data_IF_699156256168
#
_entry.id   IF_699156256168
#
_cell.length_a   1.000
_cell.length_b   1.000
_cell.length_c   1.000
_cell.angle_alpha   90.00
_cell.angle_beta   90.00
_cell.angle_gamma   90.00
#
_symmetry.space_group_name_H-M   'P 1'
#
loop_
_entity.id
_entity.type
_entity.pdbx_description
1 polymer ?
#
# COMPACT_ATOMS: atom_id res chain seq x y z
N UNK A 1 -6.99 34.80 6.50
CA UNK A 1 -6.27 33.74 6.64
C UNK A 1 -6.56 32.67 7.41
N UNK A 2 -7.83 31.62 7.11
CA UNK A 2 -8.05 30.61 8.01
C UNK A 2 -7.45 29.61 8.54
N UNK A 3 -7.82 29.34 9.96
CA UNK A 3 -7.07 28.23 10.85
C UNK A 3 -6.64 27.47 9.72
N UNK A 4 -8.20 27.15 9.23
CA UNK A 4 -8.36 25.49 8.84
C UNK A 4 -7.21 25.10 7.56
N UNK A 5 -6.95 26.01 7.08
CA UNK A 5 -6.13 25.58 5.70
C UNK A 5 -4.57 25.51 6.32
N UNK A 6 -4.17 26.45 7.14
CA UNK A 6 -2.74 26.17 8.45
C UNK A 6 -2.71 24.63 8.84
N UNK A 7 -4.24 24.59 8.90
CA UNK A 7 -4.18 23.07 9.99
C UNK A 7 -3.51 22.01 8.86
N UNK A 8 -4.03 22.11 7.74
CA UNK A 8 -4.38 20.84 6.56
C UNK A 8 -3.09 21.02 5.69
N UNK A 9 -2.26 21.98 5.96
CA UNK A 9 -0.79 22.20 5.63
C UNK A 9 0.35 21.42 6.00
N UNK A 10 -0.20 21.99 7.38
CA UNK A 10 0.66 21.10 8.67
C UNK A 10 0.35 20.02 8.31
N UNK A 11 -0.15 19.11 8.82
CA UNK A 11 -0.89 17.51 8.53
C UNK A 11 -0.20 16.78 7.18
N UNK A 12 -0.28 18.03 5.93
CA UNK A 12 0.28 17.51 4.68
C UNK A 12 1.99 17.31 4.54
N UNK A 13 2.45 17.99 6.03
CA UNK A 13 3.85 18.13 5.70
C UNK A 13 4.32 16.81 6.75
N UNK A 14 3.98 16.47 8.02
CA UNK A 14 4.07 16.15 8.62
C UNK A 14 4.16 14.07 7.53
N UNK A 15 2.92 14.26 7.63
CA UNK A 15 2.56 12.75 6.71
C UNK A 15 3.94 12.74 5.55
N UNK A 16 4.49 14.02 4.85
CA UNK A 16 5.74 13.86 4.06
C UNK A 16 6.70 13.69 4.60
N UNK A 17 6.93 13.89 5.73
CA UNK A 17 8.22 13.92 6.34
C UNK A 17 8.42 12.58 7.36
N UNK A 18 7.42 12.04 7.55
CA UNK A 18 7.19 10.46 7.84
C UNK A 18 7.41 9.72 7.09
N UNK A 19 7.13 9.79 5.64
CA UNK A 19 6.93 9.31 4.38
C UNK A 19 8.54 9.48 4.30
N UNK A 20 9.20 10.38 4.07
CA UNK A 20 10.65 10.35 3.63
C UNK A 20 11.62 9.52 4.77
N UNK A 21 11.63 9.64 6.08
CA UNK A 21 12.09 8.92 7.21
C UNK A 21 12.00 7.55 7.00
N UNK A 22 10.74 7.16 6.43
CA UNK A 22 10.21 5.36 6.31
C UNK A 22 11.24 5.21 4.91
N UNK A 23 11.01 6.01 3.74
CA UNK A 23 12.03 5.56 2.44
C UNK A 23 13.81 5.70 2.62
N UNK A 24 13.76 6.39 3.76
CA UNK A 24 15.53 6.48 3.70
C UNK A 24 15.98 5.35 4.90
N UNK A 25 15.03 4.83 5.41
CA UNK A 25 15.70 3.70 6.11
C UNK A 25 16.02 2.53 5.96
N UNK A 26 14.31 2.77 4.45
CA UNK A 26 14.97 1.48 3.33
C UNK A 26 15.97 2.00 2.40
N UNK A 27 16.18 3.18 1.93
CA UNK A 27 17.53 3.23 1.19
C UNK A 27 19.06 3.30 1.50
N UNK A 28 18.63 2.78 2.84
CA UNK A 28 19.79 2.66 3.55
C UNK A 28 20.32 0.56 3.76
N UNK A 29 19.32 0.05 2.59
CA UNK A 29 19.41 -1.85 2.84
C UNK A 29 19.81 -1.80 1.58
N UNK A 30 20.53 -0.63 0.28
CA UNK A 30 20.23 -1.21 -1.12
C UNK A 30 21.38 -2.35 -1.28
N UNK A 31 22.67 -2.06 -0.09
CA UNK A 31 23.60 -3.27 -0.22
C UNK A 31 23.75 -3.90 1.24
N UNK A 32 22.26 -4.42 1.36
CA UNK A 32 22.00 -5.52 2.67
C UNK A 32 22.61 -7.19 1.75
N UNK A 33 22.40 -7.91 2.75
CA UNK A 33 22.57 -9.46 2.25
C UNK A 33 21.73 -9.98 2.17
N UNK A 34 20.48 -9.70 2.80
CA UNK A 34 19.47 -10.23 2.60
C UNK A 34 18.54 -9.70 1.23
N UNK A 35 18.03 -10.74 0.77
CA UNK A 35 17.62 -10.15 -0.64
C UNK A 35 16.27 -9.59 -0.49
N UNK A 36 15.78 -9.90 0.51
CA UNK A 36 13.66 -9.23 0.74
C UNK A 36 14.22 -8.08 1.32
N UNK A 37 15.57 -7.47 1.81
CA UNK A 37 15.50 -5.71 2.13
C UNK A 37 16.45 -5.23 1.12
N UNK A 38 17.16 -5.57 -0.19
CA UNK A 38 18.25 -5.44 -1.11
C UNK A 38 17.01 -4.81 -2.02
N UNK A 39 16.34 -5.90 -2.58
CA UNK A 39 15.81 -5.70 -3.56
C UNK A 39 14.49 -4.15 -3.72
N UNK A 40 14.25 -4.32 -2.19
CA UNK A 40 13.10 -3.02 -2.42
C UNK A 40 14.19 -1.73 -2.07
N UNK A 41 14.84 -1.80 -1.49
CA UNK A 41 15.42 -0.60 -1.35
C UNK A 41 16.42 -0.05 -3.04
N UNK A 42 16.76 -1.36 -3.86
CA UNK A 42 17.87 -1.04 -5.27
C UNK A 42 16.09 -0.45 -6.27
N UNK A 43 15.21 -1.37 -6.09
CA UNK A 43 14.31 -0.20 -6.41
C UNK A 43 13.81 1.16 -6.46
N UNK A 44 13.40 1.35 -5.16
CA UNK A 44 13.04 2.44 -4.33
C UNK A 44 14.23 3.58 -4.92
N UNK A 45 15.62 3.55 -4.97
CA UNK A 45 16.92 4.15 -5.59
C UNK A 45 16.45 4.62 -7.12
N UNK A 46 16.09 3.30 -8.08
CA UNK A 46 15.28 3.55 -9.21
C UNK A 46 14.15 4.02 -9.68
N UNK A 47 13.31 3.91 -8.26
CA UNK A 47 12.42 4.79 -8.63
C UNK A 47 12.35 6.47 -8.87
N UNK A 48 13.19 6.56 -7.66
CA UNK A 48 13.53 8.16 -7.18
C UNK A 48 14.45 8.56 -8.30
N UNK A 49 15.51 7.95 -8.76
CA UNK A 49 15.94 8.24 -10.19
C UNK A 49 15.35 8.80 -10.93
N UNK A 50 13.92 8.05 -11.52
CA UNK A 50 13.28 8.56 -12.93
C UNK A 50 12.41 9.27 -12.51
N UNK A 51 12.00 9.57 -11.07
CA UNK A 51 10.92 10.89 -11.09
C UNK A 51 12.03 12.08 -11.11
N UNK A 52 13.05 11.90 -10.56
CA UNK A 52 14.18 12.69 -10.85
C UNK A 52 14.56 13.52 -12.22
N UNK A 53 14.83 12.75 -13.04
CA UNK A 53 14.40 12.52 -14.56
C UNK A 53 13.10 13.60 -15.12
N UNK A 54 12.24 12.82 -14.69
CA UNK A 54 11.17 13.35 -15.00
C UNK A 54 10.66 14.75 -14.61
N UNK A 55 10.90 15.36 -13.62
CA UNK A 55 10.86 16.59 -13.03
C UNK A 55 11.86 17.23 -13.35
N UNK A 56 12.97 17.17 -14.47
CA UNK A 56 14.42 17.73 -15.00
C UNK A 56 13.61 18.19 -16.44
N UNK A 57 12.75 17.10 -16.92
CA UNK A 57 12.54 17.09 -18.47
C UNK A 57 11.31 17.87 -18.58
N UNK A 58 10.55 18.23 -17.84
CA UNK A 58 9.75 19.13 -17.91
C UNK A 58 9.48 20.80 -18.26
N UNK A 59 9.34 21.10 -19.45
CA UNK A 59 9.46 22.67 -19.56
C UNK A 59 9.16 23.78 -18.49
N UNK A 60 10.31 24.03 -18.01
CA UNK A 60 10.28 25.04 -16.96
C UNK A 60 9.53 26.51 -17.70
N UNK A 61 8.59 27.12 -17.06
CA UNK A 61 8.31 28.24 -17.35
C UNK A 61 9.00 29.03 -16.32
N UNK A 62 9.71 30.37 -17.08
CA UNK A 62 11.18 31.17 -16.51
C UNK A 62 10.32 31.79 -15.32
N UNK A 63 10.05 31.26 -14.23
CA UNK A 63 9.62 32.39 -13.44
C UNK A 63 9.80 31.15 -12.21
N UNK A 64 10.59 31.20 -11.21
CA UNK A 64 10.70 30.87 -9.60
C UNK A 64 12.05 29.88 -9.64
N UNK A 65 13.22 29.99 -8.71
CA UNK A 65 14.32 29.07 -8.33
C UNK A 65 13.60 28.05 -7.57
N UNK A 66 12.80 27.34 -8.55
CA UNK A 66 12.39 26.12 -7.14
C UNK A 66 13.50 25.17 -7.04
N UNK A 67 13.94 25.06 -5.88
CA UNK A 67 14.65 24.26 -5.07
C UNK A 67 13.80 22.89 -5.95
N UNK A 68 14.73 21.98 -5.92
CA UNK A 68 13.39 20.16 -6.89
C UNK A 68 13.43 20.23 -5.32
N UNK A 69 11.79 20.38 -5.34
CA UNK A 69 11.42 19.92 -4.17
C UNK A 69 11.71 18.11 -4.04
N UNK A 70 11.75 17.18 -3.11
CA UNK A 70 11.72 15.90 -3.25
C UNK A 70 10.32 15.56 -3.98
N UNK A 71 10.42 13.94 -4.49
CA UNK A 71 9.09 13.48 -5.00
C UNK A 71 7.90 13.30 -3.63
N UNK A 72 6.72 13.52 -3.87
CA UNK A 72 5.77 13.64 -3.05
C UNK A 72 5.00 12.31 -3.02
N UNK A 73 3.81 12.08 -1.86
CA UNK A 73 3.49 10.48 -1.95
C UNK A 73 2.85 9.77 -3.22
N UNK A 74 2.56 10.89 -3.90
CA UNK A 74 1.12 10.70 -4.81
C UNK A 74 2.39 10.55 -5.79
N UNK A 75 3.72 10.87 -6.45
CA UNK A 75 4.00 10.60 -7.48
C UNK A 75 4.54 8.80 -6.87
N UNK A 76 5.20 8.74 -5.55
CA UNK A 76 5.99 7.18 -5.61
C UNK A 76 4.36 6.28 -5.51
N UNK A 77 3.11 6.45 -5.36
CA UNK A 77 2.19 5.49 -5.54
C UNK A 77 1.77 5.53 -7.40
N UNK A 78 2.29 6.58 -8.13
CA UNK A 78 2.05 6.54 -9.68
C UNK A 78 3.18 5.56 -10.34
N UNK A 79 3.95 5.94 -9.51
CA UNK A 79 5.24 4.68 -9.96
C UNK A 79 5.15 3.60 -9.94
N UNK A 80 4.61 3.54 -8.48
CA UNK A 80 4.31 1.76 -8.01
C UNK A 80 2.79 1.03 -8.82
N UNK A 81 2.39 2.07 -8.59
CA UNK A 81 0.91 1.33 -9.76
C UNK A 81 1.40 0.81 -11.21
N UNK A 82 1.80 1.79 -11.78
CA UNK A 82 2.56 1.93 -13.11
C UNK A 82 3.71 0.67 -13.08
N UNK A 83 4.59 0.42 -12.41
CA UNK A 83 5.08 -1.23 -12.23
C UNK A 83 4.24 -2.20 -12.11
N UNK A 84 3.53 -2.30 -10.74
CA UNK A 84 2.21 -3.31 -10.68
C UNK A 84 1.21 -3.72 -12.01
N UNK A 85 1.12 -2.73 -12.63
CA UNK A 85 0.28 -2.73 -14.16
C UNK A 85 1.31 -3.49 -15.35
N UNK A 86 2.36 -3.36 -14.97
CA UNK A 86 3.11 -3.83 -16.48
C UNK A 86 3.33 -5.46 -16.32
N UNK A 87 2.96 -5.72 -18.07
CA UNK A 87 2.52 -7.30 -18.28
C UNK A 87 3.83 -8.05 -17.65
N UNK A 88 5.44 -7.42 -18.48
CA UNK A 88 6.45 -8.48 -17.78
C UNK A 88 7.00 -7.80 -16.76
N UNK A 89 6.38 -7.16 -15.66
CA UNK A 89 6.94 -7.11 -14.02
C UNK A 89 7.78 -8.54 -13.67
N UNK A 90 8.82 -8.84 -13.35
CA UNK A 90 8.82 -9.78 -12.30
C UNK A 90 8.66 -9.87 -11.34
N UNK A 91 8.23 -11.33 -10.63
CA UNK A 91 7.63 -11.72 -9.50
C UNK A 91 8.28 -10.65 -7.76
N UNK A 92 9.78 -10.42 -8.50
CA UNK A 92 10.91 -9.78 -7.21
C UNK A 92 10.22 -8.37 -7.63
N UNK A 93 10.38 -7.43 -8.36
CA UNK A 93 9.71 -6.76 -8.71
C UNK A 93 8.17 -6.12 -8.03
N UNK A 94 7.23 -7.19 -8.33
CA UNK A 94 5.97 -7.20 -8.46
C UNK A 94 6.10 -7.21 -6.35
N UNK A 95 6.95 -7.85 -5.94
CA UNK A 95 6.70 -8.09 -4.55
C UNK A 95 7.43 -7.17 -3.73
N UNK A 96 8.72 -6.21 -4.13
CA UNK A 96 9.25 -5.06 -3.64
C UNK A 96 8.44 -3.92 -4.10
N UNK A 97 7.42 -3.75 -4.83
CA UNK A 97 6.70 -3.00 -5.28
C UNK A 97 5.71 -2.91 -4.54
N UNK A 98 4.63 -4.03 -3.89
CA UNK A 98 3.95 -4.21 -3.04
C UNK A 98 4.59 -3.64 -1.95
N UNK A 99 5.60 -4.09 -1.48
CA UNK A 99 6.26 -3.77 0.17
C UNK A 99 6.16 -2.46 0.06
N UNK A 100 6.64 -2.11 -0.67
CA UNK A 100 7.29 0.02 -1.10
C UNK A 100 5.59 0.20 -1.08
N UNK A 101 4.49 0.21 -1.75
CA UNK A 101 3.47 0.55 -1.71
C UNK A 101 2.62 0.72 -0.17
N UNK A 102 3.02 -0.54 0.59
CA UNK A 102 2.16 -0.65 1.95
C UNK A 102 2.67 0.31 2.91
N UNK A 103 3.97 0.72 2.40
CA UNK A 103 4.79 2.21 3.44
C UNK A 103 4.46 3.49 2.79
N UNK A 104 4.20 3.57 1.42
CA UNK A 104 3.92 5.02 1.02
C UNK A 104 1.99 5.40 0.86
N UNK A 105 1.19 4.26 0.84
CA UNK A 105 -0.11 4.11 0.74
C UNK A 105 -0.79 5.02 1.91
N UNK A 106 -0.42 4.71 3.28
CA UNK A 106 -0.81 5.11 4.29
C UNK A 106 -0.53 7.46 4.34
N UNK A 107 0.69 7.57 3.39
CA UNK A 107 0.90 9.19 3.40
C UNK A 107 0.16 9.61 2.12
N UNK A 108 -0.44 9.13 1.43
CA UNK A 108 -1.18 9.90 0.15
C UNK A 108 -2.35 9.88 0.35
N UNK A 109 -2.92 10.80 0.11
CA UNK A 109 -3.62 11.78 0.07
C UNK A 109 -5.16 10.87 -0.10
N UNK A 110 -5.89 11.15 0.63
CA UNK A 110 -7.09 9.63 0.57
C UNK A 110 -8.51 9.77 -0.82
N UNK A 111 -8.24 10.78 -1.28
CA UNK A 111 -8.98 11.18 -2.36
C UNK A 111 -8.46 10.48 -3.77
N UNK A 112 -6.82 10.36 -4.07
CA UNK A 112 -6.33 9.63 -5.13
C UNK A 112 -6.17 8.16 -4.06
N UNK A 113 -6.17 7.71 -3.13
CA UNK A 113 -6.23 6.69 -2.80
C UNK A 113 -7.72 5.77 -3.25
N UNK A 114 -8.70 6.64 -3.24
CA UNK A 114 -9.85 6.31 -3.24
C UNK A 114 -10.05 5.68 -4.91
N UNK A 115 -9.94 6.86 -5.71
CA UNK A 115 -9.36 6.75 -6.76
C UNK A 115 -8.63 5.54 -7.21
N UNK A 116 -7.95 4.72 -6.71
CA UNK A 116 -6.97 4.05 -7.56
C UNK A 116 -7.43 2.80 -6.78
N UNK A 117 -8.41 2.76 -5.70
CA UNK A 117 -8.66 1.70 -4.86
C UNK A 117 -8.63 -0.19 -5.42
N UNK A 118 -9.49 0.21 -6.66
CA UNK A 118 -10.05 -1.06 -7.06
C UNK A 118 -8.39 -1.34 -8.10
N UNK A 119 -7.67 -0.86 -8.69
CA UNK A 119 -6.56 -1.29 -9.27
C UNK A 119 -5.45 -1.71 -8.08
N UNK A 120 -4.98 -0.96 -7.37
CA UNK A 120 -4.36 -1.31 -6.17
C UNK A 120 -4.93 -2.73 -5.36
N UNK A 121 -6.29 -2.96 -5.33
CA UNK A 121 -6.52 -4.33 -5.02
C UNK A 121 -6.45 -5.36 -5.25
N UNK A 122 -6.38 -4.96 -6.80
CA UNK A 122 -6.11 -6.05 -7.76
C UNK A 122 -4.94 -6.57 -7.80
N UNK A 123 -4.12 -5.58 -7.51
CA UNK A 123 -2.43 -6.11 -7.95
C UNK A 123 -1.96 -6.85 -6.47
N UNK A 124 -3.03 -6.61 -5.26
CA UNK A 124 -2.25 -7.69 -3.99
C UNK A 124 -3.53 -9.03 -3.90
N UNK A 125 -4.61 -8.69 -4.56
CA UNK A 125 -5.57 -9.85 -4.39
C UNK A 125 -4.42 -11.42 -5.09
N UNK A 126 -4.04 -11.13 -6.31
CA UNK A 126 -3.01 -12.38 -7.10
C UNK A 126 -2.23 -12.56 -6.26
N UNK A 127 -1.29 -12.46 -5.34
CA UNK A 127 -0.45 -12.81 -4.26
C UNK A 127 -1.29 -13.72 -2.82
N UNK A 128 -2.47 -13.00 -2.49
CA UNK A 128 -3.11 -13.40 -1.62
C UNK A 128 -3.87 -14.86 -1.77
N UNK A 129 -4.17 -14.79 -3.11
CA UNK A 129 -4.96 -16.00 -3.49
C UNK A 129 -4.16 -16.97 -4.11
N UNK A 130 -2.83 -17.11 -4.33
CA UNK A 130 -1.94 -17.83 -4.38
C UNK A 130 -0.75 -18.17 -3.43
N UNK A 131 -1.03 -18.49 -2.17
CA UNK A 131 -0.02 -18.15 -0.97
C UNK A 131 1.26 -18.88 -0.84
N UNK A 132 0.97 -19.93 -1.64
CA UNK A 132 2.50 -20.78 -1.93
C UNK A 132 3.50 -20.59 -3.60
N UNK A 133 2.55 -20.10 -4.38
CA UNK A 133 2.93 -19.61 -5.43
C UNK A 133 4.68 -19.10 -5.05
N UNK A 134 5.76 -19.39 -5.66
CA UNK A 134 6.63 -18.25 -5.53
C UNK A 134 8.22 -19.14 -4.69
N UNK A 135 9.06 -18.65 -4.36
CA UNK A 135 10.36 -18.74 -3.15
C UNK A 135 9.69 -18.35 -1.87
N UNK A 136 10.16 -19.59 -1.24
CA UNK A 136 9.17 -19.79 0.47
C UNK A 136 9.94 -18.30 1.27
N UNK A 137 11.03 -17.77 0.71
CA UNK A 137 11.75 -17.11 1.46
C UNK A 137 11.01 -15.41 1.37
N UNK A 138 11.16 -15.51 0.04
CA UNK A 138 10.11 -14.26 -0.30
C UNK A 138 8.64 -13.67 -0.14
N UNK A 139 8.18 -14.98 -0.01
CA UNK A 139 6.39 -15.29 -0.11
C UNK A 139 6.04 -14.94 1.28
N UNK A 140 6.54 -14.91 2.52
CA UNK A 140 6.21 -14.44 3.96
C UNK A 140 6.04 -12.80 3.60
N UNK A 141 7.25 -12.20 3.36
CA UNK A 141 7.61 -10.24 3.51
C UNK A 141 6.33 -10.43 2.54
N UNK A 142 5.89 -10.74 1.22
CA UNK A 142 5.45 -10.43 0.19
C UNK A 142 4.11 -10.57 0.56
N UNK A 143 3.29 -11.66 1.49
CA UNK A 143 1.59 -11.36 1.94
C UNK A 143 1.69 -10.69 3.09
N UNK A 144 2.61 -10.32 3.96
CA UNK A 144 2.16 -9.68 5.10
C UNK A 144 2.37 -8.19 4.41
N UNK A 145 3.26 -7.86 2.93
CA UNK A 145 3.13 -6.44 2.44
C UNK A 145 1.74 -6.12 1.90
N UNK A 146 1.09 -6.97 1.07
CA UNK A 146 -0.28 -7.44 0.74
C UNK A 146 -1.32 -6.50 1.99
N UNK A 147 -0.90 -7.76 2.82
CA UNK A 147 -1.98 -7.19 4.17
C UNK A 147 -2.26 -5.87 4.77
N UNK A 148 -0.74 -5.34 4.47
CA UNK A 148 -0.27 -3.78 4.95
C UNK A 148 -1.19 -2.90 3.45
N UNK A 149 -1.18 -3.19 2.52
CA UNK A 149 -2.33 -2.35 1.55
C UNK A 149 -3.46 -2.66 1.98
N UNK A 150 -3.94 -4.08 1.51
CA UNK A 150 -5.58 -3.94 2.09
C UNK A 150 -5.92 -3.10 2.94
N UNK A 151 -5.46 -3.59 4.71
CA UNK A 151 -5.79 -2.88 5.72
C UNK A 151 -5.48 -1.51 5.28
N UNK A 152 -4.60 -0.20 5.10
CA UNK A 152 -4.74 0.61 4.19
C UNK A 152 -5.62 0.97 3.75
N UNK A 153 -6.35 0.07 2.69
CA UNK A 153 -7.48 0.48 1.62
C UNK A 153 -8.56 0.88 2.43
N UNK A 154 -8.55 -0.62 3.30
CA UNK A 154 -9.75 -0.53 4.26
C UNK A 154 -10.02 0.27 5.61
N UNK A 155 -9.24 0.82 5.67
CA UNK A 155 -9.35 2.59 6.22
C UNK A 155 -9.37 3.42 5.68
N UNK A 156 -9.16 3.58 4.39
CA UNK A 156 -9.46 5.14 3.35
C UNK A 156 -10.53 5.27 2.71
N UNK A 157 -10.89 3.69 2.25
CA UNK A 157 -11.80 3.61 1.32
C UNK A 157 -13.44 3.62 2.05
N UNK A 158 -13.86 4.35 2.32
CA UNK A 158 -15.35 3.94 2.93
C UNK A 158 -16.28 2.89 2.42
N UNK A 159 -16.76 2.85 3.34
CA UNK A 159 -17.72 1.47 3.37
C UNK A 159 -19.01 1.32 2.18
N UNK A 160 -19.44 2.66 1.73
CA UNK A 160 -20.89 2.98 0.69
C UNK A 160 -19.53 2.94 -0.40
N UNK A 161 -18.52 3.58 -0.45
CA UNK A 161 -17.96 2.83 -1.98
C UNK A 161 -17.72 1.82 -2.20
N UNK A 162 -16.98 0.83 -1.00
CA UNK A 162 -16.84 -0.70 -1.45
C UNK A 162 -18.64 -1.38 -1.75
N UNK A 163 -19.61 -0.95 -1.46
CA UNK A 163 -20.73 -1.82 -1.39
C UNK A 163 -21.26 -1.50 -2.91
N UNK A 164 -20.54 -0.90 -3.90
CA UNK A 164 -21.16 -0.49 -4.90
C UNK A 164 -20.94 -2.05 -5.73
N UNK A 165 -21.92 -2.84 -6.25
CA UNK A 165 -22.40 -3.83 -6.53
C UNK A 165 -20.66 -4.66 -7.23
N UNK A 166 -20.53 -4.36 -8.34
CA UNK A 166 -18.87 -4.83 -8.90
C UNK A 166 -18.11 -4.85 -7.66
N UNK A 167 -17.63 -3.92 -7.08
CA UNK A 167 -17.21 -3.85 -6.28
C UNK A 167 -17.16 -4.40 -4.92
N UNK A 168 -18.35 -4.66 -4.61
CA UNK A 168 -18.61 -5.56 -3.20
C UNK A 168 -17.98 -6.87 -2.88
N UNK A 169 -18.37 -7.53 -4.58
CA UNK A 169 -17.46 -9.31 -4.62
C UNK A 169 -15.84 -8.99 -4.47
N UNK A 170 -15.68 -7.98 -4.78
CA UNK A 170 -13.94 -7.98 -4.99
C UNK A 170 -12.78 -7.53 -3.34
N UNK A 171 -13.84 -6.94 -2.81
CA UNK A 171 -13.87 -5.96 -1.66
C UNK A 171 -14.12 -7.73 -0.82
N UNK A 172 -15.37 -8.07 -0.61
CA UNK A 172 -15.39 -9.65 0.10
C UNK A 172 -14.49 -10.83 -0.77
N UNK A 173 -14.24 -11.00 -1.92
CA UNK A 173 -13.31 -11.69 -2.02
C UNK A 173 -11.55 -11.84 -1.48
N UNK A 174 -11.44 -10.36 -1.53
CA UNK A 174 -9.78 -10.26 -0.39
C UNK A 174 -10.37 -10.28 0.56
N UNK A 175 -11.53 -10.04 1.05
CA UNK A 175 -11.44 -10.70 2.90
C UNK A 175 -11.88 -11.85 3.02
N UNK A 176 -11.90 -12.91 2.20
CA UNK A 176 -12.25 -14.18 2.32
C UNK A 176 -10.81 -14.89 2.07
N UNK A 177 -10.14 -14.49 1.50
CA UNK A 177 -8.29 -14.46 1.32
C UNK A 177 -7.75 -13.87 2.90
N UNK A 178 -7.87 -12.82 3.38
CA UNK A 178 -7.58 -12.31 4.50
C UNK A 178 -7.52 -13.64 5.24
N UNK A 179 -9.69 -13.81 5.49
CA UNK A 179 -9.59 -15.13 6.52
C UNK A 179 -8.89 -16.17 6.65
N UNK A 180 -8.89 -16.70 5.27
CA UNK A 180 -7.57 -18.09 5.01
C UNK A 180 -6.18 -18.07 5.07
N UNK A 181 -5.58 -16.82 5.50
CA UNK A 181 -4.40 -16.44 6.03
C UNK A 181 -4.70 -16.16 7.54
N UNK A 182 -5.52 -16.10 8.69
CA UNK A 182 -5.77 -16.45 9.69
C UNK A 182 -5.57 -17.74 10.08
N UNK A 183 -5.47 -18.81 9.65
CA UNK A 183 -4.83 -20.04 9.48
C UNK A 183 -3.49 -20.79 8.65
N UNK A 184 -2.74 -19.57 8.59
CA UNK A 184 -1.92 -20.09 7.42
C UNK A 184 -1.13 -20.80 8.54
N UNK A 185 0.12 -22.00 8.06
CA UNK A 185 0.31 -22.27 8.81
C UNK A 185 1.92 -21.55 9.01
N UNK A 186 2.24 -20.60 8.68
CA UNK A 186 3.40 -19.54 8.48
C UNK A 186 3.15 -18.82 10.04
N UNK A 187 3.72 -18.35 11.08
CA UNK A 187 3.25 -18.18 12.52
C UNK A 187 3.26 -15.87 12.04
N UNK A 188 4.25 -15.75 11.25
CA UNK A 188 4.13 -14.15 11.22
C UNK A 188 3.31 -13.91 10.09
N UNK A 189 2.51 -14.67 9.57
CA UNK A 189 1.56 -14.25 7.98
C UNK A 189 0.40 -14.40 8.60
N UNK A 190 -0.05 -15.63 9.58
CA UNK A 190 -1.27 -15.88 10.53
C UNK A 190 -1.32 -14.80 11.77
N UNK A 191 -0.05 -14.39 12.22
CA UNK A 191 -0.38 -12.76 13.28
C UNK A 191 -0.51 -11.85 12.48
N UNK A 192 -0.18 -11.52 11.31
CA UNK A 192 -0.40 -9.81 10.76
C UNK A 192 -1.64 -10.23 10.59
N UNK A 193 -2.21 -11.55 9.35
CA UNK A 193 -3.71 -11.57 9.23
C UNK A 193 -4.65 -11.28 10.59
N UNK A 194 -4.62 -11.94 11.68
CA UNK A 194 -5.28 -11.57 12.82
C UNK A 194 -5.41 -9.94 13.02
N UNK A 195 -4.02 -9.38 13.41
CA UNK A 195 -4.08 -7.92 13.66
C UNK A 195 -4.99 -7.33 12.48
N UNK A 196 -5.08 -7.29 11.11
CA UNK A 196 -5.72 -6.67 10.29
C UNK A 196 -6.61 -7.28 10.80
N UNK A 197 -7.51 -8.44 10.75
CA UNK A 197 -8.69 -8.53 11.07
C UNK A 197 -9.30 -7.51 12.62
N UNK A 198 -9.08 -7.78 13.27
CA UNK A 198 -8.86 -7.56 14.57
C UNK A 198 -9.06 -5.45 15.03
N UNK A 199 -8.02 -5.23 14.27
CA UNK A 199 -8.26 -3.93 13.79
C UNK A 199 -9.56 -3.46 12.97
N UNK A 200 -8.94 -4.00 11.51
CA UNK A 200 -10.70 -3.78 11.30
C UNK A 200 -11.90 -3.72 11.91
N UNK A 201 -12.33 -4.68 12.34
CA UNK A 201 -13.55 -4.99 13.00
C UNK A 201 -13.68 -4.15 14.68
N UNK A 202 -12.37 -3.53 15.31
CA UNK A 202 -12.78 -3.02 16.22
C UNK A 202 -12.52 -1.29 15.98
N UNK A 203 -12.77 -1.04 14.86
CA UNK A 203 -13.01 0.33 14.47
C UNK A 203 -14.52 1.08 15.41
N UNK A 204 -14.42 2.20 16.00
CA UNK A 204 -15.04 3.36 16.74
C UNK A 204 -16.28 3.75 15.91
N UNK A 205 -15.68 3.76 14.75
CA UNK A 205 -17.04 4.15 14.01
C UNK A 205 -18.14 3.48 13.47
N UNK A 206 -18.06 2.76 13.89
CA UNK A 206 -19.38 1.73 13.42
C UNK A 206 -20.61 1.54 14.62
N UNK A 207 -22.05 2.74 13.85
CA UNK A 207 -22.68 2.44 15.09
C UNK A 207 -23.80 1.49 14.78
N UNK A 208 -23.19 0.38 14.13
CA UNK A 208 -24.43 -0.57 13.88
C UNK A 208 -22.29 -1.73 13.16
N UNK A 209 -23.04 -2.84 13.41
CA UNK A 209 -21.98 -4.55 13.15
C UNK A 209 -21.34 -3.80 11.95
N UNK A 210 -19.56 -4.30 11.89
CA UNK A 210 -19.16 -3.35 11.06
C UNK A 210 -19.63 -4.90 9.64
N UNK A 211 -19.35 -4.56 8.13
CA UNK A 211 -20.35 -5.35 7.25
C UNK A 211 -19.49 -6.49 7.22
N UNK A 212 -18.46 -6.58 7.39
CA UNK A 212 -17.53 -7.79 7.38
C UNK A 212 -17.77 -8.93 8.33
N UNK A 213 -18.30 -8.55 9.61
CA UNK A 213 -18.45 -9.20 11.15
C UNK A 213 -19.50 -10.59 10.63
N UNK A 214 -20.60 -10.17 10.05
CA UNK A 214 -21.10 -11.28 9.67
C UNK A 214 -20.17 -12.58 8.78
N UNK A 215 -19.75 -12.30 7.99
CA UNK A 215 -18.84 -12.77 6.74
C UNK A 215 -17.94 -13.42 7.65
N UNK A 216 -17.08 -12.84 8.73
CA UNK A 216 -16.07 -13.49 9.31
C UNK A 216 -16.67 -14.00 10.52
N UNK A 217 -17.99 -14.17 11.19
CA UNK A 217 -18.31 -15.10 11.78
C UNK A 217 -18.63 -16.39 10.97
N UNK A 218 -19.24 -16.38 9.48
CA UNK A 218 -19.74 -17.36 9.03
C UNK A 218 -18.80 -18.68 8.68
N UNK A 219 -17.37 -17.72 8.55
CA UNK A 219 -15.99 -18.31 7.96
C UNK A 219 -15.62 -19.31 9.52
N UNK A 220 -15.69 -18.33 10.66
CA UNK A 220 -15.17 -18.95 11.53
C UNK A 220 -16.38 -20.32 12.16
N UNK A 221 -17.07 -20.71 11.68
CA UNK A 221 -18.22 -21.67 12.06
C UNK A 221 -17.98 -23.11 11.50
#
# INVERSE_FOLDING_TARGET
>A
MNTADTVSVSNAQEQREALMNALERIRHLKDSKLENQRAPAQLLVAIEATLAERANTQPQEPQQERQTEPAGPTQYLLALESLLSAENTSADVHASSVYLLSIVLPHVAPGVVRAKSHALLGAVAAPLADPHGGAAENMNARLRASLGVVESLLHIVPVRERNVLERERTWLAVWDLVLGLCIDARPKVRRRAHELVTHILSEPAWEHAHPYADRTMMWAA
#
